data_IF_616717057129
#
_entry.id   IF_616717057129
#
_cell.length_a   1.000
_cell.length_b   1.000
_cell.length_c   1.000
_cell.angle_alpha   90.00
_cell.angle_beta   90.00
_cell.angle_gamma   90.00
#
_symmetry.space_group_name_H-M   'P 1'
#
loop_
_entity.id
_entity.type
_entity.pdbx_description
1 polymer ?
#
# COMPACT_ATOMS: atom_id res chain seq x y z
N UNK A 1 -7.18 3.30 -23.40
CA UNK A 1 -7.44 4.02 -22.46
C UNK A 1 -6.05 4.14 -22.28
N UNK A 2 -5.48 5.81 -22.28
CA UNK A 2 -4.02 5.89 -22.16
C UNK A 2 -3.77 5.94 -20.43
N UNK A 3 -2.65 5.39 -20.10
CA UNK A 3 -2.17 5.14 -18.62
C UNK A 3 -2.36 6.90 -18.36
N UNK A 4 -2.84 7.44 -17.28
CA UNK A 4 -2.75 9.01 -16.59
C UNK A 4 -1.02 8.92 -16.52
N UNK A 5 -0.24 9.60 -17.19
CA UNK A 5 1.48 10.22 -16.76
C UNK A 5 1.37 11.27 -15.64
N UNK A 6 0.73 10.74 -14.46
CA UNK A 6 1.34 11.40 -13.18
C UNK A 6 2.57 10.77 -12.87
N UNK A 7 3.38 11.74 -12.90
CA UNK A 7 4.59 11.89 -12.41
C UNK A 7 5.07 11.06 -11.22
N UNK A 8 5.57 9.54 -10.96
CA UNK A 8 5.60 8.62 -9.63
C UNK A 8 6.72 9.79 -8.85
N UNK A 9 6.80 10.20 -7.57
CA UNK A 9 7.56 10.58 -6.03
C UNK A 9 7.70 9.70 -5.74
N UNK A 10 8.74 9.36 -4.59
CA UNK A 10 9.24 8.47 -4.02
C UNK A 10 7.85 8.03 -2.95
N UNK A 11 7.26 9.28 -2.34
CA UNK A 11 6.50 8.86 -1.14
C UNK A 11 4.70 8.07 -2.25
N UNK A 12 4.96 8.22 -3.57
CA UNK A 12 3.86 7.18 -4.24
C UNK A 12 4.45 6.32 -4.16
N UNK A 13 5.69 5.75 -4.50
CA UNK A 13 6.04 4.99 -4.31
C UNK A 13 6.06 3.65 -2.95
N UNK A 14 6.32 4.48 -2.10
CA UNK A 14 5.99 4.24 -0.31
C UNK A 14 4.79 3.50 -0.24
N UNK A 15 3.75 4.45 -0.44
CA UNK A 15 2.12 3.99 -0.32
C UNK A 15 2.00 3.16 -1.38
N UNK A 16 2.47 2.75 -2.49
CA UNK A 16 2.38 1.83 -3.59
C UNK A 16 2.51 0.53 -2.81
N UNK A 17 3.48 0.83 -1.87
CA UNK A 17 4.49 -0.70 -1.08
C UNK A 17 3.81 -0.83 0.13
N UNK A 18 3.03 0.35 0.54
CA UNK A 18 2.05 -0.12 1.51
C UNK A 18 1.00 -0.50 1.53
N UNK A 19 0.65 -0.17 -0.10
CA UNK A 19 -0.68 -0.58 -0.46
C UNK A 19 -0.59 -2.43 -1.57
N UNK A 20 0.14 -2.57 -1.34
CA UNK A 20 1.04 -4.19 -1.80
C UNK A 20 1.48 -4.79 -0.84
N UNK A 21 2.23 -4.50 0.20
CA UNK A 21 2.27 -4.97 1.80
C UNK A 21 0.43 -5.50 2.22
N UNK A 22 -0.37 -4.35 2.19
CA UNK A 22 -1.78 -4.39 2.25
C UNK A 22 -2.90 -5.36 2.01
N UNK A 23 -1.87 -5.46 0.00
CA UNK A 23 -2.95 -6.10 -0.66
C UNK A 23 -2.78 -7.70 -0.16
N UNK A 24 -1.29 -7.78 0.11
CA UNK A 24 -0.77 -9.65 0.61
C UNK A 24 -1.26 -9.66 2.09
N UNK A 25 -2.12 -8.69 2.58
CA UNK A 25 -2.34 -9.29 4.10
C UNK A 25 -3.93 -9.39 4.61
N UNK A 26 -4.85 -9.22 3.32
CA UNK A 26 -6.01 -8.91 3.07
C UNK A 26 -6.42 -10.92 3.28
N UNK A 27 -7.56 -11.12 3.93
CA UNK A 27 -8.12 -12.22 3.78
C UNK A 27 -8.86 -12.78 2.86
N UNK A 28 -8.84 -14.03 2.12
CA UNK A 28 -9.41 -14.37 1.36
C UNK A 28 -10.89 -14.25 1.48
N UNK A 29 -11.60 -13.87 0.41
CA UNK A 29 -13.08 -13.67 -0.05
C UNK A 29 -13.88 -14.54 0.88
N UNK A 30 -14.89 -13.89 2.02
CA UNK A 30 -15.44 -15.13 2.25
C UNK A 30 -14.66 -15.67 3.26
N UNK A 31 -13.12 -15.16 4.15
CA UNK A 31 -13.33 -15.22 5.41
C UNK A 31 -13.75 -14.22 6.65
N UNK A 32 -15.08 -15.02 7.41
CA UNK A 32 -15.51 -14.49 8.36
C UNK A 32 -14.49 -14.87 9.78
N UNK A 33 -14.26 -13.82 10.13
CA UNK A 33 -13.28 -14.10 11.87
C UNK A 33 -14.26 -15.30 12.67
N UNK A 34 -13.42 -16.20 12.70
CA UNK A 34 -14.21 -17.46 13.90
C UNK A 34 -14.05 -17.32 15.10
N UNK A 35 -13.38 -16.11 15.14
CA UNK A 35 -12.80 -15.50 16.97
C UNK A 35 -12.86 -13.76 16.65
N UNK A 36 -13.76 -12.95 17.25
CA UNK A 36 -13.26 -12.07 17.60
C UNK A 36 -13.31 -11.64 19.19
N UNK A 37 -12.03 -11.63 19.60
CA UNK A 37 -11.43 -10.76 20.70
C UNK A 37 -12.01 -10.21 21.15
N UNK A 38 -12.64 -10.13 22.26
CA UNK A 38 -13.65 -8.78 23.58
C UNK A 38 -15.08 -9.26 22.46
N UNK A 39 -15.67 -9.59 21.96
CA UNK A 39 -16.81 -9.51 21.65
C UNK A 39 -17.81 -9.94 22.67
N UNK A 40 -18.56 -8.50 23.55
CA UNK A 40 -19.12 -8.48 24.28
C UNK A 40 -20.43 -9.47 24.21
N UNK A 41 -20.40 -9.52 25.68
CA UNK A 41 -21.59 -10.75 26.30
C UNK A 41 -23.07 -10.09 26.00
N UNK A 42 -23.35 -9.06 25.75
CA UNK A 42 -24.47 -8.20 25.29
C UNK A 42 -25.07 -8.77 23.63
N UNK A 43 -23.78 -9.02 23.03
CA UNK A 43 -24.11 -9.20 21.23
C UNK A 43 -24.61 -11.39 21.59
N UNK A 44 -24.34 -11.60 22.22
CA UNK A 44 -24.39 -12.87 22.04
C UNK A 44 -25.73 -13.63 22.89
N UNK A 45 -26.47 -12.58 23.68
CA UNK A 45 -27.97 -12.35 24.48
C UNK A 45 -29.10 -11.61 23.92
N UNK A 46 -30.05 -12.25 23.39
CA UNK A 46 -31.38 -11.21 23.12
C UNK A 46 -31.66 -10.72 24.43
N UNK A 47 -31.17 -9.39 24.20
CA UNK A 47 -31.85 -8.36 25.55
C UNK A 47 -31.69 -6.77 24.92
N UNK A 48 -32.68 -6.51 24.10
CA UNK A 48 -32.67 -4.93 23.52
C UNK A 48 -32.93 -4.25 24.97
N UNK A 49 -31.86 -3.31 24.78
CA UNK A 49 -32.28 -1.60 25.91
C UNK A 49 -31.85 -0.88 24.96
N UNK A 50 -33.08 0.15 24.67
CA UNK A 50 -32.41 1.28 23.90
C UNK A 50 -31.33 1.94 24.22
N UNK A 51 -29.99 1.98 23.71
CA UNK A 51 -29.34 2.72 23.91
C UNK A 51 -29.06 4.02 23.01
N UNK A 52 -29.17 5.24 23.94
CA UNK A 52 -29.14 6.46 23.31
C UNK A 52 -27.81 6.78 22.66
N UNK A 53 -27.52 6.72 21.31
CA UNK A 53 -26.43 6.78 20.26
C UNK A 53 -26.28 8.48 20.38
N UNK A 54 -25.75 8.68 21.10
CA UNK A 54 -25.01 9.83 21.07
C UNK A 54 -23.12 9.59 21.19
N UNK A 55 -22.85 9.19 19.72
CA UNK A 55 -21.72 9.47 19.08
C UNK A 55 -21.81 10.14 17.75
N UNK A 56 -22.26 11.15 17.85
CA UNK A 56 -22.18 12.10 16.55
C UNK A 56 -20.54 12.42 16.34
N UNK A 57 -19.45 11.42 16.02
CA UNK A 57 -18.16 12.02 15.44
C UNK A 57 -18.31 13.05 14.92
N UNK A 58 -17.93 14.34 14.76
CA UNK A 58 -18.49 15.27 13.43
C UNK A 58 -17.76 15.12 12.62
N UNK A 59 -18.25 15.33 11.56
CA UNK A 59 -17.97 15.21 10.13
C UNK A 59 -17.16 16.21 10.21
N UNK A 60 -16.89 17.60 10.13
CA UNK A 60 -15.51 18.79 10.58
C UNK A 60 -14.67 18.26 10.83
N UNK A 61 -14.35 17.17 11.94
CA UNK A 61 -13.19 16.98 12.32
C UNK A 61 -12.31 16.15 11.55
N UNK A 62 -13.12 15.04 11.04
CA UNK A 62 -12.35 14.08 10.02
C UNK A 62 -11.76 15.02 8.49
N UNK A 63 -13.13 16.07 7.86
CA UNK A 63 -12.55 17.09 7.30
C UNK A 63 -11.17 17.56 7.38
N UNK A 64 -11.03 18.31 8.58
CA UNK A 64 -9.69 19.24 9.19
C UNK A 64 -8.24 18.15 8.62
N UNK A 65 -9.23 17.00 9.74
CA UNK A 65 -7.55 16.07 9.37
C UNK A 65 -7.14 15.58 7.96
N UNK A 66 -8.15 15.28 7.40
CA UNK A 66 -7.82 14.58 5.69
C UNK A 66 -7.04 16.11 5.00
N UNK A 67 -7.55 17.34 5.17
CA UNK A 67 -7.05 18.27 4.81
C UNK A 67 -5.82 18.84 4.96
N UNK A 68 -5.56 18.79 6.56
CA UNK A 68 -4.18 18.43 7.13
C UNK A 68 -3.21 17.42 6.42
N UNK A 69 -3.79 16.12 5.98
CA UNK A 69 -2.86 14.93 5.22
C UNK A 69 -2.43 15.86 4.20
N UNK A 70 -3.64 15.95 3.05
CA UNK A 70 -3.38 16.03 1.66
C UNK A 70 -2.30 17.23 1.72
N UNK A 71 -2.24 18.69 2.43
CA UNK A 71 -1.58 19.59 2.64
C UNK A 71 -0.16 19.04 2.87
N UNK A 72 -0.03 18.41 3.68
CA UNK A 72 1.40 17.60 4.21
C UNK A 72 1.62 16.84 2.84
N UNK A 73 0.78 15.93 2.03
CA UNK A 73 1.18 15.15 1.17
C UNK A 73 1.55 15.59 -0.34
N UNK A 74 1.17 16.86 -0.60
CA UNK A 74 1.55 17.94 -1.84
C UNK A 74 2.66 18.73 -0.99
N UNK A 75 3.22 19.12 -0.11
CA UNK A 75 4.11 19.62 0.22
C UNK A 75 5.64 18.36 -0.19
N UNK A 76 5.12 17.56 0.16
CA UNK A 76 6.35 16.15 0.12
C UNK A 76 6.31 15.87 -1.67
N UNK A 77 5.51 16.08 -2.02
CA UNK A 77 5.37 15.68 -3.34
C UNK A 77 6.15 16.10 -4.30
N UNK A 78 5.69 17.50 -3.48
CA UNK A 78 6.52 18.72 -4.48
C UNK A 78 8.08 18.77 -4.73
N UNK A 79 8.60 18.17 -3.48
CA UNK A 79 10.06 18.11 -2.75
C UNK A 79 10.52 17.08 -3.51
N UNK A 80 10.17 15.88 -3.32
CA UNK A 80 10.53 14.53 -4.13
C UNK A 80 10.45 14.14 -5.31
N UNK A 81 9.97 15.01 -5.93
CA UNK A 81 9.59 14.24 -7.86
C UNK A 81 10.89 13.62 -8.28
N UNK A 82 10.36 12.55 -8.87
CA UNK A 82 11.66 11.80 -9.87
C UNK A 82 11.00 12.07 -11.14
N UNK A 83 12.18 12.13 -12.21
CA UNK A 83 12.16 13.19 -12.96
C UNK A 83 12.59 11.14 -14.21
N UNK A 84 13.41 10.32 -13.61
CA UNK A 84 13.92 9.30 -14.71
C UNK A 84 13.84 8.17 -13.62
N UNK A 85 14.03 6.78 -14.15
CA UNK A 85 14.03 5.80 -13.39
C UNK A 85 15.67 5.57 -12.83
N UNK A 86 16.54 6.39 -13.18
CA UNK A 86 17.61 6.13 -12.95
C UNK A 86 17.65 6.73 -11.26
N UNK A 87 17.25 8.27 -11.34
CA UNK A 87 17.29 8.79 -10.32
C UNK A 87 16.34 8.25 -9.26
N UNK A 88 15.24 7.49 -9.53
CA UNK A 88 14.41 7.12 -8.47
C UNK A 88 15.58 5.73 -7.96
N UNK A 89 16.31 5.23 -8.99
CA UNK A 89 17.45 4.05 -8.30
C UNK A 89 17.81 4.35 -7.12
N UNK A 90 18.60 5.49 -7.61
CA UNK A 90 19.76 6.15 -6.67
C UNK A 90 19.17 6.98 -5.52
N UNK A 91 17.71 7.36 -5.24
CA UNK A 91 16.96 7.91 -4.23
C UNK A 91 17.21 6.90 -3.58
N UNK A 92 16.57 5.68 -3.69
CA UNK A 92 16.35 4.16 -3.14
C UNK A 92 16.63 3.68 -2.40
N UNK A 93 18.03 3.74 -3.23
CA UNK A 93 19.52 2.87 -3.05
C UNK A 93 20.44 3.93 -1.53
N UNK A 94 19.94 4.82 -1.52
CA UNK A 94 19.81 5.60 -0.10
C UNK A 94 19.33 5.54 1.09
N UNK A 95 17.77 5.36 0.74
CA UNK A 95 17.17 4.95 1.68
C UNK A 95 17.03 3.45 2.28
N UNK A 96 16.72 3.32 3.51
CA UNK A 96 16.48 1.65 4.08
C UNK A 96 15.20 1.11 3.54
N UNK A 97 15.52 0.17 2.78
CA UNK A 97 14.40 -0.84 1.92
C UNK A 97 13.43 -1.55 2.96
N UNK A 98 12.72 -1.86 3.51
CA UNK A 98 11.65 -2.86 4.23
C UNK A 98 12.72 -4.39 4.58
N UNK A 99 12.90 -5.13 5.53
CA UNK A 99 13.61 -6.06 5.28
C UNK A 99 12.78 -7.43 3.96
N UNK A 100 13.54 -8.10 3.41
CA UNK A 100 13.38 -8.56 2.54
C UNK A 100 12.63 -8.30 1.33
N UNK A 101 13.14 -6.92 1.08
CA UNK A 101 13.08 -6.25 -0.23
C UNK A 101 14.32 -6.03 -0.89
N UNK A 102 14.82 -6.30 -2.11
CA UNK A 102 15.87 -6.13 -2.50
C UNK A 102 15.33 -5.14 -3.98
N UNK A 103 16.84 -3.66 -4.13
CA UNK A 103 16.60 -3.26 -5.44
C UNK A 103 17.15 -3.73 -6.44
N UNK A 104 17.02 -3.79 -7.63
CA UNK A 104 17.65 -4.09 -8.84
C UNK A 104 17.05 -3.00 -9.94
N UNK A 105 18.43 -3.38 -10.65
CA UNK A 105 18.28 -1.82 -11.77
C UNK A 105 18.44 -2.41 -13.07
N UNK A 106 18.05 -3.58 -13.53
CA UNK A 106 18.47 -3.89 -14.85
C UNK A 106 17.34 -4.44 -15.26
N UNK A 107 16.39 -5.22 -16.85
CA UNK A 107 16.68 -3.47 -17.36
C UNK A 107 15.77 -2.54 -17.24
N UNK A 108 15.06 -2.89 -15.73
CA UNK A 108 14.16 -1.58 -15.29
C UNK A 108 14.61 -1.59 -13.79
N UNK A 109 14.03 -0.60 -13.48
CA UNK A 109 14.48 -0.71 -12.19
C UNK A 109 12.84 -1.33 -11.07
N UNK A 110 13.67 -2.10 -10.32
CA UNK A 110 12.63 -3.62 -10.18
C UNK A 110 12.93 -3.57 -8.29
N UNK A 111 11.56 -3.43 -7.49
CA UNK A 111 11.85 -3.52 -6.07
C UNK A 111 11.31 -4.85 -6.12
N UNK A 112 11.44 -6.05 -5.54
CA UNK A 112 11.49 -7.20 -5.58
C UNK A 112 11.70 -7.88 -4.19
N UNK A 113 10.31 -8.28 -3.45
CA UNK A 113 10.56 -9.34 -2.28
C UNK A 113 10.47 -10.42 -2.25
N UNK A 114 12.08 -11.40 -1.70
CA UNK A 114 12.29 -12.70 -2.07
C UNK A 114 11.71 -13.12 -0.60
N UNK A 115 11.01 -14.60 -1.04
CA UNK A 115 11.04 -15.69 0.23
C UNK A 115 10.97 -16.85 0.13
N UNK A 116 11.94 -17.42 1.10
CA UNK A 116 12.17 -19.20 1.28
C UNK A 116 11.26 -19.89 1.08
N UNK A 117 11.36 -20.75 0.29
CA UNK A 117 10.33 -22.12 0.01
C UNK A 117 11.12 -23.19 0.06
N UNK A 118 10.25 -24.09 0.19
CA UNK A 118 10.42 -25.51 0.22
C UNK A 118 11.80 -25.75 -0.77
N UNK A 119 11.40 -25.20 -1.95
CA UNK A 119 11.73 -25.34 -3.32
C UNK A 119 12.88 -24.08 -3.58
N UNK A 120 13.40 -23.72 -3.06
CA UNK A 120 13.92 -22.41 -3.13
C UNK A 120 13.94 -20.92 -3.02
N UNK A 121 14.40 -20.36 -3.36
CA UNK A 121 14.00 -18.92 -2.99
C UNK A 121 13.05 -18.64 -4.50
N UNK A 122 11.62 -17.91 -3.71
CA UNK A 122 10.96 -17.10 -4.49
C UNK A 122 10.37 -16.01 -4.74
N UNK A 123 9.78 -15.47 -5.32
CA UNK A 123 10.06 -13.90 -5.79
C UNK A 123 8.48 -13.88 -5.08
N UNK A 124 8.25 -13.75 -4.22
CA UNK A 124 6.58 -12.88 -3.56
C UNK A 124 5.61 -11.98 -3.83
N UNK A 125 6.78 -10.70 -4.05
CA UNK A 125 6.16 -9.85 -4.30
C UNK A 125 7.05 -8.61 -5.49
N UNK A 126 6.58 -8.32 -6.39
CA UNK A 126 7.66 -6.78 -7.23
C UNK A 126 6.97 -5.74 -7.64
N UNK A 127 7.77 -4.78 -7.90
CA UNK A 127 7.31 -3.62 -8.31
C UNK A 127 8.45 -3.35 -9.07
N UNK A 128 7.74 -2.92 -10.44
CA UNK A 128 8.86 -2.91 -11.72
C UNK A 128 8.37 -1.64 -12.28
N UNK A 129 9.45 -0.39 -12.00
CA UNK A 129 9.26 0.62 -12.88
C UNK A 129 10.12 0.28 -13.85
N UNK A 130 9.33 1.13 -15.03
CA UNK A 130 9.51 1.18 -16.54
C UNK A 130 10.27 2.87 -16.54
N UNK A 131 11.26 3.03 -17.88
CA UNK A 131 12.09 4.20 -18.08
C UNK A 131 10.97 5.45 -17.94
N UNK A 132 9.88 5.53 -18.59
CA UNK A 132 8.66 6.34 -18.62
C UNK A 132 8.02 6.47 -17.15
N UNK A 133 8.68 6.09 -16.27
CA UNK A 133 8.08 5.87 -15.15
C UNK A 133 6.43 5.34 -14.69
N UNK A 134 6.21 4.74 -15.79
CA UNK A 134 4.88 3.36 -15.57
C UNK A 134 5.38 2.76 -14.83
N UNK A 135 4.21 2.19 -14.08
CA UNK A 135 4.97 0.88 -12.86
C UNK A 135 4.04 -0.51 -12.89
N UNK A 136 4.44 -1.49 -12.45
CA UNK A 136 3.25 -2.87 -12.31
C UNK A 136 4.21 -3.82 -11.64
N UNK A 137 2.64 -4.57 -10.83
CA UNK A 137 3.23 -4.73 -9.49
C UNK A 137 2.62 -5.63 -9.66
N UNK A 138 3.75 -7.25 -8.96
CA UNK A 138 3.25 -8.54 -9.25
C UNK A 138 2.96 -9.03 -7.79
N UNK A 139 1.93 -10.36 -7.50
CA UNK A 139 1.94 -10.74 -6.13
C UNK A 139 2.56 -11.89 -6.86
N UNK A 140 3.85 -13.25 -6.27
CA UNK A 140 4.07 -13.93 -6.93
C UNK A 140 4.09 -13.66 -8.82
N UNK A 141 3.00 -14.54 -8.98
CA UNK A 141 3.15 -14.51 -11.09
C UNK A 141 2.52 -13.99 -11.39
N UNK A 142 1.57 -13.39 -10.95
CA UNK A 142 0.51 -12.79 -11.19
C UNK A 142 0.59 -10.98 -11.19
N UNK A 143 0.25 -10.21 -12.52
CA UNK A 143 -0.10 -8.83 -12.42
C UNK A 143 -1.21 -8.44 -11.73
N UNK A 144 -1.24 -7.40 -10.40
CA UNK A 144 -2.60 -6.92 -9.61
C UNK A 144 -2.32 -5.52 -11.05
N UNK A 145 -3.93 -6.43 -11.40
CA UNK A 145 -4.47 -5.21 -12.00
C UNK A 145 -5.26 -3.83 -11.22
N UNK A 146 -3.89 -2.42 -11.52
CA UNK A 146 -4.86 -1.86 -10.73
C UNK A 146 -6.56 -2.18 -11.23
N UNK A 147 -6.93 -1.96 -10.11
CA UNK A 147 -8.60 -1.55 -9.64
C UNK A 147 -8.02 0.07 -9.25
N UNK A 148 -7.64 1.09 -9.70
CA UNK A 148 -8.22 1.90 -9.52
C UNK A 148 -9.52 2.80 -10.10
#
# INVERSE_FOLDING_TARGET
>A
GEPSKKGMDLFGLFDLLIELLLISRCLKDGVIPSKWPNLPTYLSSKRQLPRPTLAATTSKRSVLINERQEALRKELSMKESVKTAQELYHKLTSETLPSGFTLIQLPKVSLVKMVSTENGMDISLSLEVDEDLSFQMYHRHSLLEKSL
#
